data_IF_685380208027
#
_entry.id   IF_685380208027
#
_cell.length_a   1.000
_cell.length_b   1.000
_cell.length_c   1.000
_cell.angle_alpha   90.00
_cell.angle_beta   90.00
_cell.angle_gamma   90.00
#
_symmetry.space_group_name_H-M   'P 1'
#
loop_
_entity.id
_entity.type
_entity.pdbx_description
1 polymer ?
#
# COMPACT_ATOMS: atom_id res chain seq x y z
N UNK A 1 -24.91 -2.09 -25.94
CA UNK A 1 -23.45 -2.06 -25.50
C UNK A 1 -23.38 -1.70 -24.86
N UNK A 2 -22.29 -3.00 -24.37
CA UNK A 2 -21.79 -2.66 -22.66
C UNK A 2 -20.22 -3.07 -23.05
N UNK A 3 -19.55 -2.41 -23.45
CA UNK A 3 -17.90 -3.36 -23.75
C UNK A 3 -17.10 -2.91 -22.35
N UNK A 4 -17.06 -4.06 -21.68
CA UNK A 4 -15.99 -4.57 -21.34
C UNK A 4 -14.87 -3.93 -20.60
N UNK A 5 -14.29 -4.04 -19.27
CA UNK A 5 -12.77 -4.82 -19.40
C UNK A 5 -12.68 -5.02 -17.62
N UNK A 6 -13.00 -7.12 -17.94
CA UNK A 6 -11.96 -7.41 -16.73
C UNK A 6 -10.93 -7.36 -16.85
N UNK A 7 -10.67 -7.07 -15.56
CA UNK A 7 -8.90 -7.64 -15.18
C UNK A 7 -8.91 -8.20 -13.84
N UNK A 8 -8.43 -9.87 -13.57
CA UNK A 8 -8.30 -10.01 -12.33
C UNK A 8 -8.92 -10.74 -11.60
N UNK A 9 -9.89 -11.89 -11.99
CA UNK A 9 -9.57 -12.86 -11.35
C UNK A 9 -9.03 -14.17 -11.22
N UNK A 10 -8.45 -14.74 -10.45
CA UNK A 10 -7.78 -16.23 -10.55
C UNK A 10 -6.45 -16.04 -9.52
N UNK A 11 -6.59 -15.86 -8.44
CA UNK A 11 -5.13 -16.43 -7.64
C UNK A 11 -5.69 -17.27 -6.26
N UNK A 12 -6.36 -18.22 -6.89
CA UNK A 12 -6.09 -20.10 -6.34
C UNK A 12 -5.93 -20.20 -4.91
N UNK A 13 -6.93 -21.20 -4.57
CA UNK A 13 -7.15 -22.03 -3.54
C UNK A 13 -6.05 -22.46 -3.08
N UNK A 14 -4.98 -23.05 -4.13
CA UNK A 14 -3.81 -23.44 -3.22
C UNK A 14 -2.57 -22.94 -2.49
N UNK A 15 -3.04 -21.09 -3.06
CA UNK A 15 -2.19 -20.37 -2.27
C UNK A 15 -2.55 -20.18 -0.80
N UNK A 16 -3.71 -20.64 -0.56
CA UNK A 16 -4.27 -20.69 0.79
C UNK A 16 -3.60 -20.89 2.09
N UNK A 17 -2.58 -22.42 2.02
CA UNK A 17 -2.13 -22.72 3.09
C UNK A 17 -0.62 -22.30 3.14
N UNK A 18 -0.23 -21.89 2.31
CA UNK A 18 0.96 -21.32 2.82
C UNK A 18 1.07 -19.73 3.50
N UNK A 19 -0.26 -19.53 3.41
CA UNK A 19 -0.95 -17.86 3.95
C UNK A 19 -0.90 -17.71 5.35
N UNK A 20 -0.69 -19.13 5.95
CA UNK A 20 -1.28 -19.31 7.60
C UNK A 20 -0.41 -18.57 8.40
N UNK A 21 0.84 -18.15 8.09
CA UNK A 21 2.46 -18.02 8.93
C UNK A 21 2.19 -16.24 8.77
N UNK A 22 2.00 -15.99 7.01
CA UNK A 22 2.64 -14.13 7.23
C UNK A 22 1.34 -13.25 7.37
N UNK A 23 1.60 -12.41 8.23
CA UNK A 23 0.99 -11.70 8.65
C UNK A 23 0.62 -10.47 8.12
N UNK A 24 -0.55 -10.82 7.31
CA UNK A 24 -0.75 -9.63 6.20
C UNK A 24 -1.22 -7.93 6.79
N UNK A 25 -0.37 -7.14 5.82
CA UNK A 25 -1.02 -5.70 6.33
C UNK A 25 -2.49 -5.30 5.97
N UNK A 26 -3.36 -4.90 7.05
CA UNK A 26 -4.07 -4.36 7.15
C UNK A 26 -4.62 -3.04 6.42
N UNK A 27 -5.45 -2.96 5.22
CA UNK A 27 -5.13 -1.87 4.63
C UNK A 27 -6.43 -1.13 4.80
N UNK A 28 -6.72 0.17 4.54
CA UNK A 28 -7.92 0.47 4.54
C UNK A 28 -9.09 -0.18 3.83
N UNK A 29 -10.38 -0.04 4.08
CA UNK A 29 -10.96 -0.81 3.71
C UNK A 29 -12.16 -0.15 2.57
N UNK A 30 -12.74 -0.55 1.83
CA UNK A 30 -13.60 -0.43 0.77
C UNK A 30 -14.34 1.06 0.79
N UNK A 31 -14.84 0.99 1.43
CA UNK A 31 -16.05 1.92 3.15
C UNK A 31 -15.08 3.30 3.63
N UNK A 32 -13.66 3.19 3.74
CA UNK A 32 -12.80 3.91 4.18
C UNK A 32 -12.48 4.70 3.12
N UNK A 33 -12.39 3.84 1.93
CA UNK A 33 -11.80 4.55 0.63
C UNK A 33 -12.81 5.34 0.21
N UNK A 34 -13.99 4.83 0.01
CA UNK A 34 -15.48 5.79 -0.65
C UNK A 34 -15.52 6.98 0.22
N UNK A 35 -15.62 7.18 1.14
CA UNK A 35 -15.54 8.34 2.66
C UNK A 35 -14.65 9.17 2.20
N UNK A 36 -13.47 9.15 1.55
CA UNK A 36 -12.93 10.04 0.85
C UNK A 36 -13.89 10.66 -0.52
N UNK A 37 -14.49 10.45 -1.22
CA UNK A 37 -14.72 10.77 -1.89
C UNK A 37 -13.90 11.32 -3.15
N UNK A 38 -12.67 11.05 -3.15
CA UNK A 38 -11.62 11.69 -4.62
C UNK A 38 -11.33 10.65 -5.06
N UNK A 39 -11.42 11.15 -6.46
CA UNK A 39 -10.51 10.09 -7.50
C UNK A 39 -9.15 9.74 -6.90
N UNK A 40 -8.85 8.39 -7.26
CA UNK A 40 -7.50 8.40 -7.45
C UNK A 40 -6.44 7.97 -7.97
N UNK A 41 -5.15 9.00 -7.97
CA UNK A 41 -4.31 9.36 -9.36
C UNK A 41 -2.79 8.52 -9.25
N UNK A 42 -2.77 8.26 -10.58
CA UNK A 42 -1.24 7.19 -10.37
C UNK A 42 -0.51 8.12 -10.03
N UNK A 43 1.27 7.34 -9.74
CA UNK A 43 2.48 7.25 -8.68
C UNK A 43 2.70 8.74 -9.67
N UNK A 44 3.80 9.86 -9.53
CA UNK A 44 4.44 10.59 -10.02
C UNK A 44 5.28 9.46 -10.85
N UNK A 45 5.60 9.92 -11.96
CA UNK A 45 6.95 9.24 -12.94
C UNK A 45 7.67 8.92 -12.26
N UNK A 46 8.64 9.19 -11.24
CA UNK A 46 9.38 8.40 -10.08
C UNK A 46 8.64 8.44 -8.86
N UNK A 47 8.23 7.39 -8.43
CA UNK A 47 7.78 6.71 -7.45
C UNK A 47 8.35 6.81 -6.26
N UNK A 48 7.55 8.36 -5.19
CA UNK A 48 8.63 8.58 -4.26
C UNK A 48 8.67 7.35 -3.00
N UNK A 49 9.89 7.53 -2.34
CA UNK A 49 10.51 6.67 -1.57
C UNK A 49 9.54 7.28 -0.29
N UNK A 50 8.74 6.66 0.31
CA UNK A 50 8.21 6.84 1.79
C UNK A 50 8.32 6.11 2.96
N UNK A 51 8.32 6.79 4.48
CA UNK A 51 7.78 5.72 5.21
C UNK A 51 6.57 5.72 5.92
N UNK A 52 6.09 4.63 5.84
CA UNK A 52 4.57 4.56 5.64
C UNK A 52 4.21 3.68 7.51
N UNK A 53 3.58 4.04 8.46
CA UNK A 53 2.86 3.48 9.22
C UNK A 53 2.10 2.56 8.49
N UNK A 54 2.18 1.15 8.44
CA UNK A 54 1.27 -0.24 8.44
C UNK A 54 1.06 -1.24 9.59
N UNK A 55 -0.69 -1.48 9.88
CA UNK A 55 -1.35 -1.75 10.58
C UNK A 55 -0.87 -3.56 10.40
N UNK A 56 -0.41 -4.30 11.38
CA UNK A 56 -0.78 -5.63 11.34
C UNK A 56 -2.02 -5.99 12.54
N UNK A 57 -2.42 -7.50 12.54
CA UNK A 57 -3.34 -7.43 13.61
C UNK A 57 -2.86 -7.59 14.78
N UNK A 58 -1.81 -7.93 14.65
CA UNK A 58 -0.85 -7.69 16.44
C UNK A 58 -0.15 -6.59 16.53
N UNK A 59 0.75 -6.52 15.44
CA UNK A 59 1.37 -5.01 15.62
C UNK A 59 1.21 -3.90 14.49
N UNK A 60 1.94 -2.67 14.76
CA UNK A 60 1.80 -1.55 14.14
C UNK A 60 3.93 -1.12 14.23
N UNK A 61 3.76 -1.44 12.76
CA UNK A 61 5.38 -1.02 12.37
C UNK A 61 5.46 0.24 10.87
N UNK A 62 6.64 0.73 11.42
CA UNK A 62 6.96 1.38 10.18
C UNK A 62 7.78 0.67 8.92
N UNK A 63 7.45 1.22 7.17
CA UNK A 63 8.01 0.17 6.18
C UNK A 63 8.29 1.51 5.34
N UNK A 64 9.60 1.15 5.23
CA UNK A 64 10.06 2.15 3.65
C UNK A 64 9.68 1.21 2.21
N UNK A 65 8.98 2.00 1.96
CA UNK A 65 8.15 1.60 0.29
C UNK A 65 8.08 2.47 -0.42
N UNK A 66 7.46 3.01 -1.63
CA UNK A 66 7.38 3.81 -2.64
C UNK A 66 5.45 3.59 -2.84
N UNK A 67 5.20 5.05 -3.03
CA UNK A 67 3.79 5.43 -3.07
C UNK A 67 3.93 4.86 -4.89
N UNK A 68 2.40 4.32 -4.51
CA UNK A 68 1.99 3.29 -5.94
C UNK A 68 1.04 4.32 -6.63
N UNK A 69 -0.04 4.72 -5.66
CA UNK A 69 -1.33 5.50 -5.98
C UNK A 69 -1.63 6.57 -4.63
N UNK A 70 -2.24 7.59 -5.15
CA UNK A 70 -2.79 8.37 -3.57
C UNK A 70 -3.85 9.21 -4.38
N UNK A 71 -4.11 9.95 -2.98
CA UNK A 71 -5.42 11.32 -3.41
C UNK A 71 -4.93 12.17 -2.14
N UNK A 72 -5.32 13.03 -1.85
CA UNK A 72 -5.36 14.04 -1.06
C UNK A 72 -5.44 13.35 0.78
N UNK A 73 -6.04 12.39 0.85
CA UNK A 73 -6.44 11.87 2.07
C UNK A 73 -6.00 10.09 2.55
N UNK A 74 -5.61 9.25 1.09
CA UNK A 74 -5.09 8.23 1.58
C UNK A 74 -3.64 7.97 0.59
N UNK A 75 -3.01 7.01 0.71
CA UNK A 75 -1.63 6.69 -0.05
C UNK A 75 -1.36 5.27 -0.22
N UNK A 76 -1.72 4.68 -1.36
CA UNK A 76 -1.05 3.21 -1.66
C UNK A 76 -0.02 3.09 -1.61
N UNK A 77 0.50 2.39 -0.62
CA UNK A 77 2.16 2.19 -0.37
C UNK A 77 2.66 0.61 -0.78
N UNK A 78 3.58 0.19 -1.44
CA UNK A 78 3.92 -0.88 -1.94
C UNK A 78 5.66 -0.61 -1.10
N UNK A 79 5.38 -1.87 -0.72
CA UNK A 79 6.98 -2.45 -0.28
C UNK A 79 7.27 -3.62 0.00
N UNK A 80 8.62 -4.29 0.12
CA UNK A 80 9.25 -5.69 0.04
C UNK A 80 9.05 -6.32 1.52
N UNK A 81 8.40 -7.21 1.47
CA UNK A 81 8.31 -7.99 3.06
C UNK A 81 9.82 -9.13 2.84
N UNK A 82 10.35 -9.17 4.56
CA UNK A 82 11.59 -9.87 5.14
C UNK A 82 11.28 -11.53 3.63
N UNK A 83 10.55 -11.83 3.97
CA UNK A 83 9.98 -13.27 2.43
C UNK A 83 10.08 -12.85 1.57
N UNK A 84 11.00 -11.83 1.02
CA UNK A 84 10.76 -11.74 -0.21
C UNK A 84 9.41 -11.69 -1.03
N UNK A 85 8.47 -11.10 -0.28
CA UNK A 85 7.52 -10.70 -1.29
C UNK A 85 7.08 -9.67 -1.21
N UNK A 86 6.33 -9.16 -2.00
CA UNK A 86 5.77 -7.10 -2.32
C UNK A 86 4.17 -7.38 -1.50
N UNK A 87 4.36 -6.52 -0.59
CA UNK A 87 2.96 -6.07 0.19
C UNK A 87 2.44 -4.78 -0.52
N UNK A 88 1.24 -4.46 -0.37
CA UNK A 88 0.52 -3.31 -0.66
C UNK A 88 -0.90 -2.82 0.32
N UNK A 89 -0.69 -1.81 0.34
CA UNK A 89 -2.02 -1.24 1.33
C UNK A 89 -2.13 0.21 1.38
N UNK A 90 -3.21 0.39 1.75
CA UNK A 90 -3.68 1.43 1.51
C UNK A 90 -3.99 2.19 3.23
N UNK A 91 -3.27 3.07 3.49
CA UNK A 91 -3.03 4.19 4.35
C UNK A 91 -3.25 5.20 4.55
N UNK A 92 -3.62 6.04 5.24
CA UNK A 92 -4.16 7.51 5.59
C UNK A 92 -3.12 8.39 5.68
N UNK A 93 -3.23 9.45 4.20
CA UNK A 93 -1.92 10.58 4.02
C UNK A 93 -0.90 10.85 5.53
N UNK A 94 -1.85 10.74 6.63
CA UNK A 94 -0.78 11.40 7.75
C UNK A 94 -0.52 10.47 8.49
N UNK A 95 -0.46 8.45 8.16
CA UNK A 95 0.30 7.79 8.25
C UNK A 95 1.91 7.69 7.47
N UNK A 96 2.10 8.47 6.45
CA UNK A 96 3.24 8.46 5.34
C UNK A 96 3.65 9.63 5.70
N UNK A 97 4.96 9.45 5.85
CA UNK A 97 6.22 10.90 5.89
C UNK A 97 7.27 10.18 4.74
N UNK A 98 7.86 11.74 3.80
CA UNK A 98 8.10 11.42 3.37
C UNK A 98 10.33 11.59 3.86
N UNK A 99 10.99 10.82 3.71
CA UNK A 99 12.03 10.97 4.66
C UNK A 99 12.59 12.03 3.99
N UNK A 100 13.31 12.93 4.74
CA UNK A 100 14.04 13.80 4.30
C UNK A 100 15.75 13.61 3.83
N UNK A 101 15.88 14.12 2.76
CA UNK A 101 17.35 13.85 2.18
C UNK A 101 18.24 13.64 3.38
N UNK A 102 19.14 13.27 3.89
CA UNK A 102 19.78 13.21 5.04
C UNK A 102 21.15 14.66 4.45
N UNK A 103 21.06 15.49 5.63
CA UNK A 103 22.35 16.54 5.33
C UNK A 103 23.35 15.94 5.40
N UNK A 104 24.21 16.04 3.66
CA UNK A 104 25.42 15.77 3.64
C UNK A 104 26.34 16.29 4.97
N UNK A 105 27.38 15.71 5.67
CA UNK A 105 27.82 16.04 6.87
C UNK A 105 29.04 16.92 5.99
N UNK A 106 28.63 18.17 6.90
CA UNK A 106 30.17 18.89 6.91
C UNK A 106 31.52 18.88 7.13
#
# INVERSE_FOLDING_TARGET
MGTNRRYGSDLTDKAINAVLVRPKPLSLTEDEKKSTGEAVQPPAEEAPQVLAWVRYPEWTVQVAGRVVAYNDRMVLVEWETQGGGTHQAWVWRSAVTIPKPGRPGK
#
